data_IF_684051367765
#
_entry.id   IF_684051367765
#
_cell.length_a   1.000
_cell.length_b   1.000
_cell.length_c   1.000
_cell.angle_alpha   90.00
_cell.angle_beta   90.00
_cell.angle_gamma   90.00
#
_symmetry.space_group_name_H-M   'P 1'
#
loop_
_entity.id
_entity.type
_entity.pdbx_description
1 polymer ?
#
# COMPACT_ATOMS: atom_id res chain seq x y z
N UNK A 1 -17.17 -6.27 4.57
CA UNK A 1 -15.86 -6.49 5.66
C UNK A 1 -16.10 -6.79 6.62
N UNK A 2 -16.91 -7.25 7.22
CA UNK A 2 -17.79 -7.23 8.79
C UNK A 2 -16.98 -8.21 8.94
N UNK A 3 -16.15 -7.98 10.57
CA UNK A 3 -15.76 -9.32 11.06
C UNK A 3 -14.31 -9.39 10.47
N UNK A 4 -13.30 -8.84 9.36
CA UNK A 4 -12.16 -8.80 8.81
C UNK A 4 -11.47 -7.70 10.13
N UNK A 5 -10.04 -7.97 10.05
CA UNK A 5 -9.25 -7.00 10.89
C UNK A 5 -8.26 -6.59 9.15
N UNK A 6 -7.96 -5.28 9.23
CA UNK A 6 -7.45 -4.63 8.41
C UNK A 6 -6.15 -3.85 8.95
N UNK A 7 -4.96 -3.77 8.56
CA UNK A 7 -3.43 -3.12 8.68
C UNK A 7 -3.50 -2.40 7.92
N UNK A 8 -3.74 -1.26 7.50
CA UNK A 8 -3.64 0.09 6.82
C UNK A 8 -2.16 0.71 7.28
N UNK A 9 -1.43 0.39 6.26
CA UNK A 9 -0.32 1.16 6.39
C UNK A 9 0.27 2.58 5.99
N UNK A 10 0.70 3.63 6.54
CA UNK A 10 0.58 4.90 5.94
C UNK A 10 -0.80 5.51 5.84
N UNK A 11 -1.59 5.04 6.47
CA UNK A 11 -2.66 5.10 6.94
C UNK A 11 -3.43 6.57 7.53
N UNK A 12 -2.68 7.50 7.65
CA UNK A 12 -2.98 9.21 7.59
C UNK A 12 -2.72 9.90 6.33
N UNK A 13 -1.95 9.13 5.23
CA UNK A 13 -1.37 9.87 3.97
C UNK A 13 -2.47 10.01 3.09
N UNK A 14 -1.82 10.71 1.73
CA UNK A 14 -2.97 11.19 0.72
C UNK A 14 -3.75 10.52 0.56
N UNK A 15 -3.35 8.82 0.23
CA UNK A 15 -4.16 7.73 -0.38
C UNK A 15 -4.39 6.96 0.72
N UNK A 16 -4.09 6.67 1.66
CA UNK A 16 -3.76 6.16 2.92
C UNK A 16 -5.14 6.54 4.10
N UNK A 17 -5.37 7.40 3.99
CA UNK A 17 -6.79 8.56 4.98
C UNK A 17 -8.04 7.63 4.23
N UNK A 18 -7.73 7.77 2.66
CA UNK A 18 -9.05 7.19 1.73
C UNK A 18 -9.32 5.89 1.88
N UNK A 19 -8.41 4.73 1.91
CA UNK A 19 -8.14 3.32 1.86
C UNK A 19 -8.72 3.02 3.72
N UNK A 20 -8.38 3.44 4.35
CA UNK A 20 -8.89 3.36 6.09
C UNK A 20 -10.36 3.55 5.85
N UNK A 21 -10.68 5.07 5.13
CA UNK A 21 -12.07 5.43 5.73
C UNK A 21 -12.80 3.94 4.43
N UNK A 22 -12.84 3.76 3.27
CA UNK A 22 -13.18 2.69 2.95
C UNK A 22 -13.55 1.47 3.35
N UNK A 23 -12.26 0.71 4.10
CA UNK A 23 -12.66 -0.26 4.92
C UNK A 23 -13.48 -0.11 5.77
N UNK A 24 -13.58 1.09 6.48
CA UNK A 24 -14.58 1.40 7.93
C UNK A 24 -16.04 1.38 7.76
N UNK A 25 -16.13 1.93 6.13
CA UNK A 25 -17.54 1.60 5.86
C UNK A 25 -17.76 0.85 5.04
N UNK A 26 -17.02 0.06 4.16
CA UNK A 26 -17.25 -1.18 4.21
C UNK A 26 -17.53 -2.46 5.36
N UNK A 27 -17.11 -1.73 6.85
CA UNK A 27 -17.39 -2.80 7.91
C UNK A 27 -16.48 -3.28 8.53
N UNK A 28 -15.33 -2.84 7.95
CA UNK A 28 -14.36 -3.83 8.49
C UNK A 28 -13.73 -2.83 9.86
N UNK A 29 -12.84 -3.75 10.80
CA UNK A 29 -12.26 -3.44 12.11
C UNK A 29 -10.30 -3.11 11.18
N UNK A 30 -10.15 -1.68 11.52
CA UNK A 30 -9.06 -0.99 10.37
C UNK A 30 -8.14 -0.45 11.60
N UNK A 31 -7.20 -1.24 11.91
CA UNK A 31 -5.74 -0.64 12.44
C UNK A 31 -4.77 -0.33 11.54
N UNK A 32 -5.11 1.37 11.67
CA UNK A 32 -4.45 2.70 10.87
C UNK A 32 -2.83 2.87 11.42
N UNK A 33 -1.73 2.33 10.58
CA UNK A 33 -0.33 2.98 11.22
C UNK A 33 0.40 4.23 10.16
N UNK A 34 1.02 4.87 10.81
CA UNK A 34 1.68 5.52 10.58
C UNK A 34 2.86 6.65 11.74
N UNK A 35 3.83 7.21 11.38
CA UNK A 35 4.75 8.01 12.43
C UNK A 35 4.12 8.42 13.30
N UNK A 36 3.00 9.33 13.14
CA UNK A 36 2.74 10.54 13.61
C UNK A 36 0.49 9.86 13.66
N UNK A 37 0.29 9.25 13.73
CA UNK A 37 -0.77 8.92 13.19
C UNK A 37 -1.41 9.07 14.77
N UNK A 38 -2.75 9.24 15.32
CA UNK A 38 -3.70 9.93 16.06
C UNK A 38 -4.81 8.83 16.35
N UNK A 39 -5.36 8.66 17.19
CA UNK A 39 -6.86 7.85 17.48
C UNK A 39 -7.78 9.06 16.77
N UNK A 40 -7.64 10.14 16.83
CA UNK A 40 -8.62 10.91 16.63
C UNK A 40 -8.84 11.36 14.59
N UNK A 41 -7.58 10.58 14.36
CA UNK A 41 -7.84 10.90 12.86
C UNK A 41 -8.66 10.24 12.14
N UNK A 42 -9.66 9.51 12.86
CA UNK A 42 -10.72 8.53 12.02
C UNK A 42 -11.91 8.39 13.27
N UNK A 43 -13.16 9.34 13.27
CA UNK A 43 -14.40 8.85 13.86
C UNK A 43 -15.07 7.67 13.57
N UNK A 44 -14.61 6.34 14.74
CA UNK A 44 -15.23 5.03 14.49
C UNK A 44 -14.77 4.44 15.82
N UNK A 45 -15.76 3.62 15.91
CA UNK A 45 -15.54 2.38 17.38
C UNK A 45 -14.54 1.22 16.75
N UNK A 46 -14.44 1.16 15.39
CA UNK A 46 -14.09 0.31 14.56
C UNK A 46 -12.62 1.18 14.08
N UNK A 47 -11.93 1.88 14.61
CA UNK A 47 -10.51 2.62 13.88
C UNK A 47 -9.66 2.48 15.48
N UNK A 48 -8.31 1.71 14.80
CA UNK A 48 -7.09 1.82 15.88
C UNK A 48 -5.95 2.25 15.48
N UNK A 49 -5.29 3.27 16.05
CA UNK A 49 -4.46 4.16 15.75
C UNK A 49 -2.86 3.25 15.76
N UNK A 50 -2.04 3.08 15.60
CA UNK A 50 -0.53 2.62 15.98
C UNK A 50 0.45 3.12 15.31
N UNK A 51 0.97 4.72 16.18
CA UNK A 51 1.86 5.21 15.94
C UNK A 51 3.03 4.06 15.37
N UNK A 52 3.92 4.53 14.59
CA UNK A 52 5.16 3.65 14.06
C UNK A 52 5.51 3.84 13.04
N UNK A 53 6.76 2.89 12.79
CA UNK A 53 8.07 3.38 11.50
C UNK A 53 8.25 1.98 10.73
N UNK A 54 8.41 2.25 9.58
CA UNK A 54 8.52 0.84 9.09
C UNK A 54 10.10 1.04 8.85
N UNK A 55 10.77 0.79 9.22
CA UNK A 55 12.52 1.04 8.99
C UNK A 55 12.97 -0.51 8.75
N UNK A 56 12.82 -1.31 9.65
CA UNK A 56 12.85 -2.74 9.44
C UNK A 56 12.18 -3.85 10.21
N UNK A 57 12.75 -4.84 9.90
CA UNK A 57 11.75 -6.51 10.59
C UNK A 57 11.24 -6.21 11.38
N UNK A 58 11.89 -5.43 12.75
CA UNK A 58 11.49 -5.79 14.08
C UNK A 58 10.71 -4.63 13.80
N UNK A 59 10.60 -3.72 13.86
CA UNK A 59 9.34 -2.28 13.68
C UNK A 59 8.54 -2.75 12.97
N UNK A 60 8.47 -3.27 11.90
CA UNK A 60 7.26 -3.98 11.42
C UNK A 60 6.38 -5.21 11.90
N UNK A 61 7.26 -6.00 12.59
CA UNK A 61 6.59 -6.96 13.54
C UNK A 61 6.07 -6.28 14.77
N UNK A 62 6.68 -5.79 15.35
CA UNK A 62 5.95 -5.08 16.23
C UNK A 62 4.43 -4.27 16.06
N UNK A 63 4.46 -3.60 15.03
CA UNK A 63 3.55 -3.24 14.09
C UNK A 63 2.18 -4.31 14.02
N UNK A 64 2.33 -5.30 13.34
CA UNK A 64 1.63 -6.70 13.49
C UNK A 64 1.32 -7.43 14.88
N UNK A 65 2.32 -7.24 15.61
CA UNK A 65 1.87 -7.84 16.85
C UNK A 65 0.99 -7.33 17.89
N UNK A 66 0.94 -5.83 17.85
CA UNK A 66 0.11 -4.93 18.32
C UNK A 66 -0.97 -5.15 18.21
N UNK A 67 -1.46 -5.09 16.59
CA UNK A 67 -2.70 -5.80 15.88
C UNK A 67 -3.06 -6.76 16.21
N UNK A 68 -2.38 -7.68 16.50
CA UNK A 68 -2.90 -9.10 16.38
C UNK A 68 -3.45 -9.77 18.03
N UNK A 69 -2.54 -8.98 18.85
CA UNK A 69 -2.72 -9.05 20.56
C UNK A 69 -4.08 -8.44 20.42
N UNK A 70 -4.29 -7.33 20.27
CA UNK A 70 -5.69 -6.65 20.30
C UNK A 70 -6.84 -6.80 19.44
N UNK A 71 -6.87 -7.71 18.50
CA UNK A 71 -8.02 -8.32 17.76
C UNK A 71 -8.03 -10.04 17.28
N UNK A 72 -7.04 -10.77 17.73
CA UNK A 72 -6.61 -12.07 17.88
C UNK A 72 -6.19 -12.21 16.20
N UNK A 73 -6.55 -11.77 15.23
CA UNK A 73 -6.09 -12.05 13.92
C UNK A 73 -5.51 -10.89 12.94
N UNK A 74 -5.22 -11.39 11.91
CA UNK A 74 -4.61 -10.08 10.54
C UNK A 74 -5.49 -10.76 9.42
N UNK A 75 -6.45 -10.44 9.07
CA UNK A 75 -6.92 -10.67 7.62
C UNK A 75 -6.61 -10.20 6.01
N UNK A 76 -6.00 -8.57 6.00
CA UNK A 76 -5.52 -7.76 5.27
C UNK A 76 -4.78 -7.03 5.62
N UNK A 77 -3.39 -7.09 4.71
CA UNK A 77 -2.44 -5.97 5.17
C UNK A 77 -3.07 -4.95 3.43
N UNK A 78 -3.10 -3.83 4.06
CA UNK A 78 -3.43 -2.85 3.02
C UNK A 78 -2.03 -1.91 3.00
N UNK A 79 -0.63 -2.07 1.77
CA UNK A 79 0.48 -1.34 2.22
C UNK A 79 0.57 -0.44 1.09
N UNK A 80 -0.08 1.39 1.77
CA UNK A 80 0.21 2.33 1.06
C UNK A 80 1.29 3.25 1.52
N UNK A 81 2.27 3.02 2.12
CA UNK A 81 3.86 3.69 2.72
C UNK A 81 4.35 3.70 0.69
N UNK A 82 5.05 4.75 0.91
CA UNK A 82 5.56 4.94 -0.29
C UNK A 82 6.26 6.38 -0.87
N UNK A 83 7.22 6.75 -1.39
CA UNK A 83 7.47 8.04 -1.50
C UNK A 83 7.93 8.61 -3.35
N UNK A 84 8.12 9.38 -3.55
CA UNK A 84 9.06 9.73 -5.04
C UNK A 84 9.63 10.62 -4.91
N UNK A 85 10.77 10.62 -5.71
CA UNK A 85 11.44 11.26 -6.13
C UNK A 85 11.99 10.99 -7.45
N UNK A 86 12.13 12.05 -8.28
CA UNK A 86 12.59 12.17 -10.21
C UNK A 86 12.90 13.69 -9.78
N UNK A 87 12.94 13.84 -11.65
CA UNK A 87 13.85 15.38 -11.83
C UNK A 87 15.14 15.24 -12.75
N UNK A 88 16.08 14.30 -11.61
CA UNK A 88 17.72 13.66 -12.36
C UNK A 88 17.32 12.61 -13.46
N UNK A 89 18.60 12.89 -14.46
CA UNK A 89 19.12 11.70 -14.79
C UNK A 89 19.52 10.81 -14.19
N UNK A 90 19.41 8.75 -14.70
CA UNK A 90 20.43 7.97 -13.76
C UNK A 90 21.86 8.07 -13.70
N UNK A 91 22.53 9.11 -14.25
CA UNK A 91 23.60 9.33 -14.16
C UNK A 91 23.70 10.65 -13.32
N UNK A 92 23.29 11.57 -13.17
CA UNK A 92 22.64 12.88 -11.60
C UNK A 92 22.35 12.31 -10.27
N UNK A 93 21.80 10.97 -10.69
CA UNK A 93 20.85 10.67 -9.52
C UNK A 93 21.90 9.89 -8.33
N UNK A 94 21.95 10.75 -7.16
CA UNK A 94 23.12 10.33 -5.93
C UNK A 94 22.33 9.27 -5.67
N UNK A 95 23.46 8.11 -4.41
CA UNK A 95 23.07 7.16 -3.99
C UNK A 95 21.94 7.52 -2.70
N UNK A 96 21.96 8.51 -1.78
CA UNK A 96 21.13 8.75 -1.25
C UNK A 96 19.58 8.69 -1.45
N UNK A 97 19.34 9.33 -2.32
CA UNK A 97 18.34 9.27 -3.41
C UNK A 97 17.72 8.26 -3.98
N UNK A 98 18.26 7.33 -4.57
CA UNK A 98 18.53 5.92 -4.62
C UNK A 98 18.28 4.65 -3.72
N UNK A 99 18.54 5.08 -2.68
CA UNK A 99 18.95 4.53 -1.24
C UNK A 99 17.02 4.81 -0.69
N UNK A 100 17.24 5.87 -0.83
CA UNK A 100 15.64 6.66 -0.44
C UNK A 100 14.39 6.07 -1.00
N UNK A 101 14.52 5.86 -2.20
CA UNK A 101 13.78 5.39 -2.72
C UNK A 101 13.04 3.45 -2.44
N UNK A 102 14.63 3.06 -2.76
CA UNK A 102 14.61 1.18 -2.25
C UNK A 102 14.17 1.72 -0.67
N UNK A 103 14.27 2.09 0.29
CA UNK A 103 13.74 2.03 1.79
C UNK A 103 12.37 2.72 1.53
N UNK A 104 11.48 3.05 0.98
CA UNK A 104 10.02 3.69 0.92
C UNK A 104 9.49 2.98 -0.09
N UNK A 105 9.86 2.03 -0.60
CA UNK A 105 9.01 1.60 -1.67
C UNK A 105 9.15 0.11 -1.64
N UNK A 106 10.54 -0.11 -1.59
CA UNK A 106 10.69 -1.88 -1.47
C UNK A 106 10.70 -2.28 0.17
N UNK A 107 12.11 -1.94 0.57
CA UNK A 107 12.32 -2.66 1.93
C UNK A 107 11.06 -2.70 2.92
N UNK A 108 10.68 -1.44 3.07
CA UNK A 108 9.02 -1.17 3.66
C UNK A 108 7.93 -2.38 3.77
N UNK A 109 7.94 -2.29 2.52
CA UNK A 109 6.86 -3.60 2.03
C UNK A 109 7.48 -4.64 2.04
N UNK A 110 8.53 -5.01 1.97
CA UNK A 110 9.32 -6.54 2.23
C UNK A 110 9.25 -6.67 3.68
N UNK A 111 9.64 -5.56 4.17
CA UNK A 111 9.24 -5.78 6.30
C UNK A 111 8.07 -6.38 6.62
N UNK A 112 7.26 -5.51 5.66
CA UNK A 112 5.77 -5.24 6.55
C UNK A 112 4.92 -6.87 5.90
N UNK A 113 5.41 -7.22 4.44
CA UNK A 113 4.62 -8.25 4.34
C UNK A 113 5.21 -9.61 5.12
N UNK A 114 6.28 -9.49 5.24
CA UNK A 114 7.44 -10.35 5.82
C UNK A 114 6.88 -10.82 7.85
N UNK A 115 6.59 -9.67 8.30
CA UNK A 115 5.78 -9.68 9.28
C UNK A 115 4.21 -10.06 9.85
N UNK A 116 3.94 -9.89 8.72
CA UNK A 116 2.75 -10.19 8.36
C UNK A 116 1.83 -11.36 8.12
N UNK A 117 3.04 -11.90 7.01
CA UNK A 117 2.40 -13.52 6.34
C UNK A 117 2.05 -14.47 7.64
N UNK A 118 2.49 -14.50 8.26
CA UNK A 118 2.07 -16.27 9.84
C UNK A 118 0.72 -15.74 10.17
N UNK A 119 0.50 -14.58 10.53
CA UNK A 119 -0.79 -14.08 10.48
C UNK A 119 -1.87 -14.07 9.72
N UNK A 120 -1.44 -13.90 8.68
CA UNK A 120 -2.57 -13.97 7.21
C UNK A 120 -2.65 -15.08 6.78
N UNK A 121 -1.88 -16.09 7.13
CA UNK A 121 -1.80 -17.79 6.78
C UNK A 121 -2.67 -18.40 7.77
N UNK A 122 -2.53 -17.59 8.91
CA UNK A 122 -3.16 -18.21 10.01
C UNK A 122 -5.16 -17.84 9.75
N UNK A 123 -5.07 -16.58 9.12
CA UNK A 123 -6.51 -16.20 9.15
C UNK A 123 -6.80 -17.42 7.99
N UNK A 124 -6.59 -17.87 7.10
CA UNK A 124 -7.09 -19.03 6.28
C UNK A 124 -7.71 -17.97 4.83
N UNK A 125 -7.67 -16.70 5.27
CA UNK A 125 -8.06 -16.24 3.74
C UNK A 125 -7.80 -14.48 3.54
N UNK A 126 -6.34 -14.80 4.02
CA UNK A 126 -5.25 -13.25 3.50
C UNK A 126 -5.01 -12.76 2.85
N UNK A 127 -4.87 -11.23 2.82
CA UNK A 127 -4.85 -10.69 1.41
C UNK A 127 -4.00 -9.58 1.74
N UNK A 128 -2.66 -9.46 0.78
CA UNK A 128 -1.87 -8.69 0.49
C UNK A 128 -2.38 -7.28 -0.81
N UNK A 129 -1.99 -6.46 -0.06
CA UNK A 129 -2.60 -5.22 -1.42
C UNK A 129 -1.84 -4.32 -1.57
N UNK A 130 -0.86 -3.71 -2.26
CA UNK A 130 0.13 -3.12 -2.41
C UNK A 130 0.03 -2.07 -3.37
N UNK A 131 0.12 -0.49 -3.11
CA UNK A 131 0.68 0.60 -4.18
C UNK A 131 1.95 0.41 -4.73
N UNK A 132 1.90 0.03 -5.98
CA UNK A 132 2.62 0.64 -7.06
C UNK A 132 2.60 1.85 -7.44
N UNK A 133 3.04 1.96 -9.42
CA UNK A 133 2.91 2.71 -9.97
C UNK A 133 2.88 2.36 -11.36
N UNK A 134 2.45 3.24 -12.19
CA UNK A 134 2.54 3.06 -13.73
C UNK A 134 3.76 3.14 -14.17
N UNK A 135 5.01 3.53 -13.45
CA UNK A 135 6.40 4.02 -13.87
C UNK A 135 7.12 2.50 -13.13
N UNK A 136 6.19 1.51 -12.64
CA UNK A 136 6.97 0.06 -12.65
C UNK A 136 6.89 -0.15 -13.64
N UNK A 137 6.18 -0.10 -14.91
CA UNK A 137 5.97 -0.85 -16.10
C UNK A 137 5.95 -0.14 -16.89
N UNK A 138 5.88 1.39 -17.39
CA UNK A 138 5.91 2.13 -17.81
C UNK A 138 7.00 3.58 -17.58
N UNK A 139 8.32 3.70 -17.86
CA UNK A 139 9.27 4.03 -16.83
C UNK A 139 9.52 5.17 -17.96
N UNK A 140 9.01 6.66 -17.41
CA UNK A 140 9.70 7.93 -17.69
C UNK A 140 11.08 8.28 -17.59
N UNK A 141 11.25 9.28 -18.09
CA UNK A 141 12.97 9.99 -17.76
C UNK A 141 12.56 10.62 -16.58
N UNK A 142 13.80 10.56 -15.84
CA UNK A 142 13.90 11.52 -14.80
C UNK A 142 13.26 10.43 -13.33
N UNK A 143 12.91 9.01 -13.43
CA UNK A 143 12.27 8.54 -12.44
C UNK A 143 13.22 7.58 -12.38
N UNK A 144 14.48 7.31 -12.55
CA UNK A 144 15.00 5.81 -12.65
C UNK A 144 15.21 5.34 -11.52
N UNK A 145 15.19 5.81 -10.33
CA UNK A 145 15.15 5.30 -8.98
C UNK A 145 14.12 5.00 -8.09
N UNK A 146 13.13 5.81 -8.55
CA UNK A 146 11.45 5.49 -8.30
C UNK A 146 11.03 4.31 -9.13
N UNK A 147 11.11 4.58 -10.46
CA UNK A 147 10.72 3.38 -10.73
C UNK A 147 11.04 2.08 -10.78
N UNK A 148 12.52 1.64 -10.66
CA UNK A 148 13.17 1.20 -10.07
C UNK A 148 13.03 0.34 -9.21
N UNK A 149 12.82 1.16 -7.72
CA UNK A 149 11.91 0.58 -6.50
C UNK A 149 10.54 0.05 -6.62
N UNK A 150 9.56 0.61 -7.49
CA UNK A 150 8.49 0.01 -7.54
C UNK A 150 8.33 -1.01 -8.17
N UNK A 151 8.76 -1.32 -9.66
CA UNK A 151 9.25 -2.37 -10.15
C UNK A 151 9.62 -3.76 -8.95
N UNK A 152 10.43 -3.34 -8.57
CA UNK A 152 11.38 -4.62 -7.97
C UNK A 152 10.15 -4.64 -6.51
N UNK A 153 9.62 -3.92 -6.13
CA UNK A 153 8.48 -4.47 -5.25
C UNK A 153 6.98 -4.98 -5.72
N UNK A 154 6.64 -4.89 -7.10
CA UNK A 154 5.95 -5.50 -8.32
C UNK A 154 6.52 -7.42 -7.90
N UNK A 155 7.44 -7.14 -8.66
CA UNK A 155 8.24 -8.61 -8.31
C UNK A 155 8.25 -9.25 -7.42
N UNK A 156 8.47 -8.58 -6.25
CA UNK A 156 8.13 -9.14 -4.72
C UNK A 156 6.85 -9.64 -4.66
N UNK A 157 5.95 -8.84 -4.41
CA UNK A 157 4.47 -8.64 -4.29
C UNK A 157 3.83 -10.35 -5.38
N UNK A 158 4.23 -10.41 -6.38
CA UNK A 158 4.07 -11.96 -7.36
C UNK A 158 4.86 -12.60 -7.35
N UNK A 159 5.66 -12.89 -6.01
CA UNK A 159 6.05 -14.25 -5.80
C UNK A 159 6.02 -13.94 -4.63
N UNK A 160 4.89 -13.61 -3.34
CA UNK A 160 4.24 -13.11 -2.28
C UNK A 160 2.72 -14.22 -2.30
N UNK A 161 2.23 -13.93 -3.90
CA UNK A 161 1.39 -14.49 -4.33
C UNK A 161 1.67 -15.86 -4.63
N UNK A 162 2.57 -16.48 -5.22
CA UNK A 162 2.83 -17.58 -5.45
C UNK A 162 3.50 -18.65 -4.94
N UNK A 163 4.15 -17.99 -3.55
CA UNK A 163 4.38 -18.70 -2.55
C UNK A 163 3.64 -19.64 -1.61
N UNK A 164 2.30 -18.57 -1.70
CA UNK A 164 1.55 -18.94 -0.65
C UNK A 164 0.02 -18.95 -1.20
N UNK A 165 -0.20 -19.71 -2.60
CA UNK A 165 -1.44 -20.36 -2.71
C UNK A 165 -1.99 -21.54 -1.87
N UNK A 166 -1.35 -22.49 -1.24
CA UNK A 166 -1.62 -23.58 -0.33
C UNK A 166 -2.55 -22.93 0.56
N UNK A 167 -1.53 -21.55 1.23
CA UNK A 167 -2.20 -21.43 2.39
C UNK A 167 -3.31 -19.80 2.63
N UNK A 168 -3.76 -20.30 1.03
CA UNK A 168 -5.09 -19.09 1.21
C UNK A 168 -4.81 -17.75 1.21
N UNK A 169 -3.45 -17.14 0.63
CA UNK A 169 -2.94 -15.71 0.70
C UNK A 169 -2.99 -15.33 -0.66
N UNK A 170 -3.93 -14.38 -0.37
CA UNK A 170 -3.83 -13.53 -2.40
C UNK A 170 -2.90 -12.38 -2.02
N UNK A 171 -1.96 -11.58 -2.72
CA UNK A 171 -1.33 -10.84 -3.34
C UNK A 171 -1.29 -9.85 -4.30
N UNK A 172 -1.74 -8.81 -4.28
CA UNK A 172 -2.13 -8.05 -5.55
C UNK A 172 -0.89 -6.62 -5.37
N UNK A 173 -1.00 -5.69 -6.69
CA UNK A 173 -0.34 -4.65 -6.93
C UNK A 173 -1.44 -4.31 -7.70
N UNK A 174 -1.82 -2.72 -7.11
CA UNK A 174 -2.31 -1.61 -7.63
C UNK A 174 -1.46 -0.84 -8.52
N UNK A 175 -1.57 -0.62 -9.51
CA UNK A 175 -0.27 0.47 -10.41
C UNK A 175 -1.58 1.63 -10.48
N UNK A 176 -1.31 2.61 -9.56
CA UNK A 176 -2.11 4.28 -10.26
C UNK A 176 -1.16 5.25 -11.23
N UNK A 177 -1.77 5.28 -12.45
CA UNK A 177 -1.14 6.46 -12.76
C UNK A 177 -1.04 8.10 -11.83
N UNK A 178 -0.89 9.17 -12.52
CA UNK A 178 -0.64 10.49 -11.31
C UNK A 178 -2.51 10.36 -10.34
N UNK A 179 -2.26 10.37 -8.90
CA UNK A 179 -3.64 10.62 -8.22
C UNK A 179 -3.45 11.81 -8.31
N UNK A 180 -4.73 12.52 -8.51
CA UNK A 180 -5.58 13.61 -8.08
C UNK A 180 -5.86 13.94 -6.14
N UNK A 181 -4.43 14.13 -5.93
CA UNK A 181 -3.95 14.58 -4.31
C UNK A 181 -3.11 15.92 -4.48
N UNK A 182 -3.98 16.78 -3.12
CA UNK A 182 -3.13 18.06 -2.82
C UNK A 182 -1.77 18.05 -3.37
N UNK A 183 -0.76 17.22 -3.06
CA UNK A 183 0.43 17.30 -3.33
C UNK A 183 0.96 17.22 -4.51
N UNK A 184 0.13 16.42 -5.08
CA UNK A 184 0.28 16.57 -6.68
C UNK A 184 -0.36 17.70 -7.55
N UNK A 185 -0.95 18.17 -7.00
CA UNK A 185 -1.98 19.60 -7.81
C UNK A 185 -0.44 20.77 -7.46
N UNK A 186 -0.11 20.64 -5.94
CA UNK A 186 0.79 21.39 -5.54
C UNK A 186 2.19 21.37 -6.70
N UNK A 187 2.81 19.89 -6.87
CA UNK A 187 3.92 19.60 -7.71
C UNK A 187 3.84 19.95 -8.95
N UNK A 188 2.47 19.58 -9.74
CA UNK A 188 1.94 19.95 -11.05
C UNK A 188 0.99 20.79 -11.43
N UNK A 189 1.47 22.24 -10.87
CA UNK A 189 0.32 23.72 -11.13
C UNK A 189 -0.49 23.51 -12.47
N UNK A 190 0.67 23.02 -13.81
CA UNK A 190 -0.04 23.16 -14.87
C UNK A 190 -0.81 22.04 -15.49
N UNK A 191 -0.60 21.05 -14.61
CA UNK A 191 -1.03 19.55 -15.68
C UNK A 191 -2.62 20.08 -15.17
N UNK A 192 -3.91 19.27 -16.11
CA UNK A 192 -5.08 18.63 -15.64
C UNK A 192 -5.43 17.81 -14.59
N UNK A 193 -5.94 17.76 -13.34
CA UNK A 193 -6.77 16.88 -12.59
C UNK A 193 -7.57 16.63 -13.07
N UNK A 194 -8.66 16.51 -13.98
CA UNK A 194 -9.46 15.91 -14.17
C UNK A 194 -9.33 14.62 -15.15
N UNK A 195 -7.69 14.35 -15.73
CA UNK A 195 -7.20 13.58 -16.12
C UNK A 195 -6.53 12.39 -15.52
N UNK A 196 -6.14 12.80 -14.08
CA UNK A 196 -5.97 11.85 -12.82
C UNK A 196 -6.66 10.83 -12.45
N UNK A 197 -5.74 9.92 -11.92
CA UNK A 197 -6.77 9.03 -10.85
C UNK A 197 -7.50 9.56 -9.71
N UNK A 198 -8.98 9.57 -9.55
CA UNK A 198 -9.18 9.75 -8.29
C UNK A 198 -9.01 8.76 -7.35
N UNK A 199 -8.31 9.46 -5.73
CA UNK A 199 -7.85 8.40 -5.25
C UNK A 199 -8.67 7.72 -4.74
N UNK A 200 -10.05 7.47 -4.39
CA UNK A 200 -11.17 7.09 -4.23
C UNK A 200 -11.42 5.72 -4.83
N UNK A 201 -11.01 5.97 -6.19
CA UNK A 201 -11.30 4.78 -7.05
C UNK A 201 -9.96 3.80 -6.44
N UNK A 202 -8.79 4.18 -6.37
CA UNK A 202 -7.62 3.06 -6.28
C UNK A 202 -8.32 2.40 -4.98
N UNK A 203 -8.79 3.41 -3.64
CA UNK A 203 -9.35 3.13 -2.31
C UNK A 203 -10.60 1.26 -2.73
N UNK A 204 -11.91 2.08 -3.45
CA UNK A 204 -12.48 0.83 -3.62
C UNK A 204 -11.97 -0.17 -4.48
N UNK A 205 -11.37 -0.09 -5.33
CA UNK A 205 -10.46 -0.95 -5.52
C UNK A 205 -9.85 -2.38 -4.52
N UNK A 206 -8.90 -1.49 -3.68
CA UNK A 206 -8.19 -2.03 -3.10
C UNK A 206 -9.41 -3.19 -1.65
N UNK A 207 -10.56 -2.42 -1.13
CA UNK A 207 -11.56 -2.69 -0.74
C UNK A 207 -12.02 -4.12 -1.14
N UNK A 208 -12.53 -3.64 -2.80
CA UNK A 208 -13.04 -4.94 -3.77
C UNK A 208 -11.89 -5.92 -3.52
N UNK A 209 -10.78 -5.74 -4.25
CA UNK A 209 -9.54 -7.00 -3.89
C UNK A 209 -9.36 -7.60 -2.40
N UNK A 210 -9.91 -6.89 -1.43
CA UNK A 210 -10.09 -7.69 0.14
C UNK A 210 -10.89 -8.49 0.47
N UNK A 211 -12.57 -8.00 -0.58
CA UNK A 211 -13.57 -9.46 -0.55
C UNK A 211 -14.07 -10.39 -0.95
N UNK A 212 -14.64 -10.82 -0.49
CA UNK A 212 -15.02 -11.87 -1.71
C UNK A 212 -15.21 -12.28 -2.94
N UNK A 213 -15.51 -11.11 -3.37
CA UNK A 213 -15.67 -11.00 -5.13
C UNK A 213 -14.47 -10.47 -5.67
N UNK A 214 -13.41 -10.48 -4.91
CA UNK A 214 -11.94 -10.14 -5.51
C UNK A 214 -11.14 -12.07 -4.89
N UNK A 215 -11.72 -12.47 -4.81
CA UNK A 215 -10.96 -14.08 -3.67
C UNK A 215 -10.04 -14.59 -4.66
N UNK A 216 -10.72 -14.57 -6.07
CA UNK A 216 -9.73 -15.67 -7.26
C UNK A 216 -8.76 -14.56 -7.57
N UNK A 217 -8.97 -13.37 -7.32
CA UNK A 217 -7.62 -12.74 -7.62
C UNK A 217 -6.63 -12.92 -7.29
N UNK A 218 -5.02 -13.51 -7.83
CA UNK A 218 -4.08 -13.66 -6.98
C UNK A 218 -2.46 -13.11 -8.10
N UNK A 219 -1.77 -12.90 -7.45
CA UNK A 219 -0.60 -12.17 -8.59
C UNK A 219 -0.75 -11.19 -9.66
N UNK A 220 -1.72 -10.56 -9.44
CA UNK A 220 -2.21 -9.40 -10.45
C UNK A 220 -1.74 -8.09 -10.30
N UNK A 221 -1.21 -7.37 -11.40
CA UNK A 221 -0.83 -6.15 -11.33
C UNK A 221 -1.70 -5.33 -11.99
N UNK A 222 -2.57 -4.60 -11.17
CA UNK A 222 -3.86 -4.12 -12.23
C UNK A 222 -3.55 -2.33 -12.55
N UNK A 223 -3.44 -2.53 -13.49
CA UNK A 223 -3.54 -0.68 -13.87
C UNK A 223 -4.82 0.09 -13.59
N UNK A 224 -4.40 1.22 -13.24
CA UNK A 224 -5.44 2.28 -12.52
C UNK A 224 -4.86 3.86 -13.35
N UNK A 225 -5.00 3.95 -14.31
CA UNK A 225 -4.09 5.07 -14.88
C UNK A 225 -5.31 6.30 -15.38
N UNK A 226 -6.33 6.17 -15.34
CA UNK A 226 -7.50 7.35 -15.62
C UNK A 226 -7.43 7.66 -16.94
N UNK A 227 -7.38 8.71 -17.72
CA UNK A 227 -7.89 9.61 -18.90
C UNK A 227 -6.07 9.67 -19.52
N UNK A 228 -5.06 9.26 -18.63
CA UNK A 228 -4.11 9.16 -19.18
C UNK A 228 -3.52 8.00 -19.71
N UNK A 229 -3.99 7.06 -19.76
CA UNK A 229 -3.90 5.59 -20.23
C UNK A 229 -3.97 5.26 -21.66
#
# INVERSE_FOLDING_TARGET
MHGKVVLVTGADGGLGRLVTQAFLDAGATVVGTSTRIQQSAFKSDRFTAIAGTISNLESARSLVRECTSRFGKLDVLAHTVGGFAGGSSVAETDDATFQKMLDLNLNSVFHMVRAALPALRSSGNGRVIAIGSRAALEPGAGVGAYSASKAAMVSLIRTVAAENKDAEVRANVILPGTMDTPANRQAMPKADPAKWVPPASVASLMVWLASEAGGEVNGAVIPVYGSEG
#
